data_IF_238420664536
#
_entry.id   IF_238420664536
#
_cell.length_a   1.000
_cell.length_b   1.000
_cell.length_c   1.000
_cell.angle_alpha   90.00
_cell.angle_beta   90.00
_cell.angle_gamma   90.00
#
_symmetry.space_group_name_H-M   'P 1'
#
loop_
_entity.id
_entity.type
_entity.pdbx_description
1 polymer ?
#
# COMPACT_ATOMS: atom_id res chain seq x y z
N UNK A 1 -12.78 5.96 35.19
CA UNK A 1 -12.14 4.38 35.00
C UNK A 1 -12.85 3.66 33.52
N UNK A 2 -14.02 4.39 33.63
CA UNK A 2 -14.95 3.35 32.41
C UNK A 2 -14.99 4.31 31.12
N UNK A 3 -14.95 5.58 30.94
CA UNK A 3 -14.32 6.52 29.98
C UNK A 3 -13.15 5.87 28.76
N UNK A 4 -11.77 5.25 29.29
CA UNK A 4 -10.63 5.34 28.95
C UNK A 4 -11.06 3.70 28.40
N UNK A 5 -12.11 2.63 29.28
CA UNK A 5 -11.93 1.17 28.51
C UNK A 5 -13.02 1.69 27.32
N UNK A 6 -14.16 2.48 27.64
CA UNK A 6 -14.94 2.75 25.89
C UNK A 6 -13.84 3.10 24.88
N UNK A 7 -13.34 4.27 25.01
CA UNK A 7 -12.15 4.29 23.93
C UNK A 7 -11.27 3.59 23.68
N UNK A 8 -10.54 2.84 24.24
CA UNK A 8 -9.87 1.57 24.01
C UNK A 8 -10.74 0.52 23.25
N UNK A 9 -11.95 -0.21 23.80
CA UNK A 9 -12.71 -0.83 23.00
C UNK A 9 -12.99 -0.55 21.81
N UNK A 10 -13.38 1.01 21.61
CA UNK A 10 -13.79 1.46 20.36
C UNK A 10 -12.41 1.40 19.50
N UNK A 11 -11.68 1.80 19.75
CA UNK A 11 -10.35 1.64 18.93
C UNK A 11 -9.93 0.78 18.09
N UNK A 12 -9.93 -0.94 19.40
CA UNK A 12 -10.07 -2.15 18.46
C UNK A 12 -11.18 -2.60 17.92
N UNK A 13 -12.08 -1.97 17.93
CA UNK A 13 -13.40 -2.31 17.16
C UNK A 13 -12.94 -1.39 15.73
N UNK A 14 -12.84 -0.41 15.51
CA UNK A 14 -11.91 0.27 14.61
C UNK A 14 -10.97 -0.01 13.83
N UNK A 15 -9.76 -0.58 14.60
CA UNK A 15 -8.68 -0.89 13.93
C UNK A 15 -8.24 -1.92 13.32
N UNK A 16 -8.99 -3.16 14.41
CA UNK A 16 -8.81 -4.81 14.27
C UNK A 16 -10.12 -5.29 13.61
N UNK A 17 -11.00 -4.98 14.01
CA UNK A 17 -12.72 -5.94 14.05
C UNK A 17 -13.10 -5.40 12.80
N UNK A 18 -13.27 -4.58 12.22
CA UNK A 18 -13.88 -3.70 11.31
C UNK A 18 -12.86 -4.14 9.96
N UNK A 19 -12.05 -3.88 10.04
CA UNK A 19 -10.72 -4.40 8.96
C UNK A 19 -11.24 -5.61 8.65
N UNK A 20 -11.20 -6.53 9.70
CA UNK A 20 -11.11 -7.98 9.34
C UNK A 20 -12.46 -8.40 8.87
N UNK A 21 -13.59 -7.82 9.30
CA UNK A 21 -14.76 -7.88 8.54
C UNK A 21 -14.99 -7.49 7.50
N UNK A 22 -14.29 -6.04 7.18
CA UNK A 22 -14.41 -5.82 5.46
C UNK A 22 -13.96 -6.78 4.70
N UNK A 23 -12.43 -7.00 4.95
CA UNK A 23 -11.95 -7.87 4.51
C UNK A 23 -12.31 -9.45 4.27
N UNK A 24 -13.05 -9.96 4.89
CA UNK A 24 -13.70 -10.99 5.42
C UNK A 24 -14.69 -11.26 3.74
N UNK A 25 -15.18 -10.13 4.31
CA UNK A 25 -16.91 -9.64 3.16
C UNK A 25 -16.33 -9.82 1.52
N UNK A 26 -14.93 -8.95 1.36
CA UNK A 26 -14.91 -8.62 0.07
C UNK A 26 -14.31 -10.34 -0.13
N UNK A 27 -13.50 -11.07 0.53
CA UNK A 27 -12.68 -11.75 0.13
C UNK A 27 -13.60 -13.41 -0.41
N UNK A 28 -14.93 -13.41 0.98
CA UNK A 28 -15.23 -14.89 0.23
C UNK A 28 -16.67 -14.26 -0.22
N UNK A 29 -17.12 -12.64 0.37
CA UNK A 29 -18.55 -12.92 -0.08
C UNK A 29 -18.80 -12.01 -1.99
N UNK A 30 -16.78 -11.76 -2.24
CA UNK A 30 -17.84 -11.47 -3.60
C UNK A 30 -17.15 -12.83 -4.73
N UNK A 31 -16.93 -12.57 -5.98
CA UNK A 31 -17.18 -13.73 -6.79
C UNK A 31 -15.66 -12.88 -7.35
N UNK A 32 -14.58 -13.38 -7.20
CA UNK A 32 -13.53 -12.94 -8.24
C UNK A 32 -12.49 -13.48 -9.21
N UNK A 33 -12.63 -12.30 -9.90
CA UNK A 33 -11.59 -12.68 -11.33
C UNK A 33 -10.95 -13.72 -11.39
N UNK A 34 -10.62 -14.23 -10.19
CA UNK A 34 -9.44 -15.25 -9.97
C UNK A 34 -9.96 -16.61 -9.33
N UNK A 35 -11.34 -17.43 -9.69
CA UNK A 35 -12.05 -18.40 -9.27
C UNK A 35 -11.43 -19.57 -9.21
N UNK A 36 -10.09 -19.62 -10.29
CA UNK A 36 -9.18 -20.80 -10.46
C UNK A 36 -8.57 -20.86 -8.91
N UNK A 37 -8.07 -19.87 -8.75
CA UNK A 37 -6.73 -19.73 -7.05
C UNK A 37 -7.92 -20.61 -6.02
N UNK A 38 -9.34 -20.23 -5.79
CA UNK A 38 -9.82 -21.17 -5.16
C UNK A 38 -10.47 -22.86 -4.93
N UNK A 39 -9.50 -23.39 -5.99
CA UNK A 39 -9.47 -24.83 -6.75
C UNK A 39 -8.53 -25.33 -6.37
N UNK A 40 -6.76 -24.62 -6.30
CA UNK A 40 -5.74 -24.81 -6.55
C UNK A 40 -5.47 -25.32 -4.87
N UNK A 41 -4.81 -26.18 -5.06
CA UNK A 41 -3.70 -27.02 -3.98
C UNK A 41 -2.49 -26.34 -3.57
N UNK A 42 -1.77 -25.35 -4.35
CA UNK A 42 -0.19 -25.19 -3.99
C UNK A 42 -0.19 -23.77 -5.12
N UNK A 43 0.47 -23.03 -4.28
CA UNK A 43 0.73 -21.68 -5.37
C UNK A 43 1.20 -22.25 -6.73
N UNK A 44 0.58 -21.14 -7.60
CA UNK A 44 0.40 -21.26 -9.14
C UNK A 44 2.03 -21.34 -9.83
N UNK A 45 2.57 -21.49 -10.71
CA UNK A 45 3.95 -21.46 -11.27
C UNK A 45 3.84 -19.98 -11.69
N UNK A 46 2.68 -19.44 -12.18
CA UNK A 46 3.11 -17.99 -12.86
C UNK A 46 2.99 -17.00 -11.69
N UNK A 47 3.71 -17.17 -10.23
CA UNK A 47 3.90 -16.56 -9.13
C UNK A 47 5.59 -16.74 -8.91
N UNK A 48 5.93 -17.47 -9.69
CA UNK A 48 7.34 -17.89 -9.39
C UNK A 48 8.04 -16.85 -11.06
N UNK A 49 7.37 -16.65 -12.22
CA UNK A 49 7.75 -16.55 -13.37
C UNK A 49 7.42 -14.78 -13.85
N UNK A 50 7.77 -14.31 -14.94
CA UNK A 50 7.93 -12.77 -15.12
C UNK A 50 8.13 -11.82 -14.13
N UNK A 51 7.38 -11.00 -13.64
CA UNK A 51 6.95 -9.62 -13.18
C UNK A 51 6.80 -10.41 -11.85
N UNK A 52 6.20 -11.59 -11.41
CA UNK A 52 5.55 -11.51 -9.96
C UNK A 52 6.84 -12.67 -9.48
N UNK A 53 7.86 -13.03 -10.16
CA UNK A 53 9.26 -13.57 -9.60
C UNK A 53 9.92 -12.75 -8.64
N UNK A 54 9.92 -12.01 -8.80
CA UNK A 54 10.78 -10.31 -8.10
C UNK A 54 10.04 -10.01 -6.76
N UNK A 55 8.63 -10.58 -6.69
CA UNK A 55 7.92 -10.29 -5.18
C UNK A 55 8.31 -12.01 -4.24
N UNK A 56 9.81 -11.55 -4.16
CA UNK A 56 10.15 -12.65 -3.28
C UNK A 56 9.60 -13.08 -1.92
N UNK A 57 9.60 -12.13 -1.50
CA UNK A 57 8.57 -11.96 0.17
C UNK A 57 7.08 -12.74 0.47
N UNK A 58 6.45 -11.81 -1.01
CA UNK A 58 5.30 -12.15 -0.67
C UNK A 58 5.05 -13.29 -1.16
N UNK A 59 5.87 -14.43 -2.44
CA UNK A 59 5.92 -15.93 -2.49
C UNK A 59 6.36 -16.47 -1.54
N UNK A 60 7.31 -16.29 -0.97
CA UNK A 60 7.92 -17.25 0.23
C UNK A 60 6.83 -17.32 1.44
N UNK A 61 6.27 -16.10 1.95
CA UNK A 61 5.39 -16.02 2.84
C UNK A 61 4.21 -17.24 2.45
N UNK A 62 3.70 -16.99 1.20
CA UNK A 62 2.46 -17.96 0.52
C UNK A 62 2.86 -19.40 0.70
N UNK A 63 4.05 -19.79 0.42
CA UNK A 63 4.80 -21.05 0.35
C UNK A 63 4.46 -21.27 1.40
N UNK A 64 5.09 -20.76 2.74
CA UNK A 64 5.26 -20.93 4.22
C UNK A 64 3.93 -21.20 5.00
N UNK A 65 3.07 -20.16 4.35
CA UNK A 65 1.84 -20.34 5.36
C UNK A 65 0.93 -21.40 4.66
N UNK A 66 0.98 -21.68 3.53
CA UNK A 66 0.07 -22.91 2.53
C UNK A 66 0.74 -24.11 2.73
N UNK A 67 2.14 -24.60 3.56
CA UNK A 67 1.97 -25.15 4.18
C UNK A 67 2.30 -25.85 5.45
N UNK A 68 2.11 -24.50 6.44
CA UNK A 68 1.79 -24.52 7.78
C UNK A 68 0.77 -24.80 7.95
N UNK A 69 -0.60 -24.09 7.18
CA UNK A 69 -1.64 -24.21 7.47
C UNK A 69 -2.04 -26.10 6.68
N UNK A 70 -1.48 -26.50 5.56
CA UNK A 70 -1.95 -27.95 5.34
C UNK A 70 -1.88 -28.75 6.61
N UNK A 71 -0.06 -28.92 7.16
CA UNK A 71 0.36 -29.49 7.98
C UNK A 71 -1.05 -29.21 9.20
N UNK A 72 -0.90 -27.80 9.53
CA UNK A 72 -1.97 -27.98 10.54
C UNK A 72 -3.77 -28.53 10.47
N UNK A 73 -4.37 -28.26 9.31
CA UNK A 73 -5.42 -29.13 8.86
C UNK A 73 -5.51 -30.46 8.95
N UNK A 74 -4.58 -31.31 8.54
CA UNK A 74 -4.51 -32.89 8.19
C UNK A 74 -3.92 -33.20 9.54
N UNK A 75 -3.24 -32.74 10.26
CA UNK A 75 -3.16 -33.24 11.52
C UNK A 75 -3.73 -33.08 12.85
N UNK A 76 -4.17 -31.89 12.91
CA UNK A 76 -5.60 -31.24 14.05
C UNK A 76 -7.34 -31.18 13.80
N UNK A 77 -7.09 -30.92 12.41
CA UNK A 77 -9.09 -30.52 11.95
C UNK A 77 -9.06 -31.09 10.82
N UNK A 78 -8.54 -32.43 10.57
CA UNK A 78 -9.14 -33.47 9.87
C UNK A 78 -11.04 -33.98 9.26
N UNK A 79 -11.16 -33.93 10.62
CA UNK A 79 -12.70 -33.86 10.88
C UNK A 79 -13.91 -33.27 10.19
N UNK A 80 -13.29 -31.42 9.97
CA UNK A 80 -13.76 -30.14 9.73
C UNK A 80 -13.29 -30.17 8.29
N UNK A 81 -11.50 -30.93 7.95
CA UNK A 81 -11.29 -30.29 6.50
C UNK A 81 -12.52 -30.36 5.24
N UNK A 82 -13.78 -31.04 5.46
CA UNK A 82 -14.39 -30.80 4.57
C UNK A 82 -14.90 -29.58 4.78
N UNK A 83 -15.51 -28.97 5.89
CA UNK A 83 -16.35 -28.17 6.01
C UNK A 83 -15.04 -26.64 5.80
N UNK A 84 -13.88 -26.53 5.88
CA UNK A 84 -12.96 -25.43 5.87
C UNK A 84 -12.90 -25.33 3.99
N UNK A 85 -12.72 -26.53 3.46
CA UNK A 85 -12.23 -26.55 2.06
C UNK A 85 -13.59 -26.42 1.37
N UNK A 86 -14.61 -26.32 1.89
CA UNK A 86 -15.89 -25.49 1.42
C UNK A 86 -16.06 -24.85 0.39
N UNK A 87 -15.17 -23.79 0.73
CA UNK A 87 -15.58 -22.03 0.55
C UNK A 87 -14.37 -21.76 -0.44
N UNK A 88 -13.11 -22.67 -0.47
CA UNK A 88 -12.05 -22.75 -1.19
C UNK A 88 -11.08 -23.56 -0.59
N UNK A 89 -9.60 -24.17 -1.20
CA UNK A 89 -8.63 -24.52 -0.92
C UNK A 89 -7.77 -24.36 0.22
N UNK A 90 -6.97 -25.16 0.95
CA UNK A 90 -5.79 -24.54 1.66
C UNK A 90 -4.82 -23.35 1.52
N UNK A 91 -4.76 -23.59 0.07
CA UNK A 91 -3.80 -22.83 -0.23
C UNK A 91 -4.81 -21.52 -0.44
N UNK A 92 -5.90 -21.42 -0.76
CA UNK A 92 -6.87 -20.19 -1.11
C UNK A 92 -7.01 -19.49 0.55
N UNK A 93 -7.17 -20.35 1.61
CA UNK A 93 -7.31 -20.06 2.67
C UNK A 93 -6.09 -19.12 3.26
N UNK A 94 -4.61 -19.42 2.70
CA UNK A 94 -3.32 -19.12 3.32
C UNK A 94 -3.23 -17.53 2.55
N UNK A 95 -3.42 -17.51 1.46
CA UNK A 95 -4.08 -15.78 0.81
C UNK A 95 -4.70 -15.40 2.09
N UNK A 96 -5.72 -15.51 2.35
CA UNK A 96 -6.63 -14.28 3.35
C UNK A 96 -5.63 -14.67 4.22
N UNK A 97 -5.38 -15.15 5.10
CA UNK A 97 -4.21 -15.24 6.55
C UNK A 97 -3.11 -14.01 6.20
N UNK A 98 -2.75 -14.16 4.90
CA UNK A 98 -1.68 -13.17 5.11
C UNK A 98 -2.21 -11.34 4.23
N UNK A 99 -2.74 -11.97 3.53
CA UNK A 99 -3.41 -10.29 3.33
C UNK A 99 -4.29 -9.71 4.58
N UNK A 100 -5.01 -10.34 5.30
CA UNK A 100 -6.00 -9.62 6.14
C UNK A 100 -5.08 -9.48 7.64
N UNK A 101 -3.86 -9.83 7.50
CA UNK A 101 -3.03 -9.26 8.76
C UNK A 101 -2.46 -8.42 8.17
N UNK A 102 -1.54 -8.69 7.22
CA UNK A 102 -0.96 -6.99 6.64
C UNK A 102 -2.42 -6.18 6.48
N UNK A 103 -3.39 -6.54 6.34
CA UNK A 103 -4.11 -5.33 6.30
C UNK A 103 -4.63 -4.57 7.73
N UNK A 104 -4.83 -5.54 8.38
CA UNK A 104 -5.30 -5.39 10.06
C UNK A 104 -3.99 -4.55 10.42
N UNK A 105 -2.62 -4.73 9.84
CA UNK A 105 -1.32 -3.94 10.49
C UNK A 105 -1.25 -2.44 9.63
N UNK A 106 -1.99 -2.58 8.15
CA UNK A 106 -2.16 -1.04 7.45
C UNK A 106 -3.02 -0.57 8.22
N UNK A 107 -4.01 -0.84 8.87
CA UNK A 107 -5.11 -0.21 9.66
C UNK A 107 -4.97 0.64 10.91
N UNK A 108 -3.58 -0.06 11.76
CA UNK A 108 -2.83 0.16 13.03
C UNK A 108 -2.16 1.50 12.63
N UNK A 109 -1.08 1.09 11.03
CA UNK A 109 -0.67 1.99 11.25
C UNK A 109 -1.16 3.62 10.68
N UNK A 110 -2.04 3.60 10.01
CA UNK A 110 -2.80 4.69 9.45
C UNK A 110 -3.59 5.11 10.31
N UNK A 111 -4.13 4.64 11.64
CA UNK A 111 -4.60 5.34 12.71
C UNK A 111 -3.65 6.09 13.24
N UNK A 112 -2.74 5.10 13.68
CA UNK A 112 -1.40 6.05 13.98
C UNK A 112 -0.48 7.44 13.43
N UNK A 113 -0.78 6.88 12.22
CA UNK A 113 -0.39 8.25 11.09
C UNK A 113 -2.09 9.54 11.16
N UNK A 114 -3.00 8.96 11.15
CA UNK A 114 -3.99 10.17 11.73
C UNK A 114 -3.90 10.97 13.00
N UNK A 115 -2.88 10.05 13.79
CA UNK A 115 -3.42 10.63 15.09
C UNK A 115 -1.71 11.52 15.43
N UNK A 116 -0.95 11.37 14.85
CA UNK A 116 0.27 12.19 14.56
C UNK A 116 0.54 13.27 14.58
N UNK A 117 0.05 13.55 14.08
CA UNK A 117 0.23 15.35 13.40
C UNK A 117 -0.94 16.17 13.07
N UNK A 118 -2.06 15.47 13.38
CA UNK A 118 -3.09 16.00 12.80
C UNK A 118 -3.41 17.49 12.81
N UNK A 119 -4.16 17.83 11.18
CA UNK A 119 -5.11 19.07 11.16
C UNK A 119 -6.26 19.56 11.95
N UNK A 120 -6.99 21.23 11.64
CA UNK A 120 -8.19 21.29 12.55
C UNK A 120 -9.35 19.96 12.09
N UNK A 121 -9.08 19.42 11.31
CA UNK A 121 -10.43 18.87 10.41
C UNK A 121 -10.08 17.13 11.05
N UNK A 122 -8.67 16.80 11.31
CA UNK A 122 -8.49 15.42 11.71
C UNK A 122 -7.73 15.27 13.14
N UNK A 123 -7.92 16.58 13.67
CA UNK A 123 -8.09 16.58 15.32
C UNK A 123 -9.31 16.18 16.04
N UNK A 124 -10.51 16.64 15.00
CA UNK A 124 -11.87 15.39 15.67
C UNK A 124 -11.84 14.68 15.62
N UNK A 125 -11.89 13.52 16.75
CA UNK A 125 -11.73 12.34 16.87
C UNK A 125 -13.12 11.47 15.84
N UNK A 126 -14.49 12.27 15.85
CA UNK A 126 -15.47 11.57 14.57
C UNK A 126 -14.77 11.59 13.67
N UNK A 127 -14.56 13.23 12.96
CA UNK A 127 -14.08 12.69 11.57
C UNK A 127 -12.41 11.97 11.37
N UNK A 128 -11.83 12.02 12.68
CA UNK A 128 -10.40 11.15 11.80
C UNK A 128 -11.02 9.80 12.13
N UNK A 129 -11.91 8.80 12.97
CA UNK A 129 -12.44 7.72 12.43
C UNK A 129 -13.49 7.93 11.34
N UNK A 130 -14.41 9.05 10.53
CA UNK A 130 -14.34 8.94 9.40
C UNK A 130 -13.57 9.02 8.48
N UNK A 131 -11.95 9.64 8.54
CA UNK A 131 -11.03 9.54 8.04
C UNK A 131 -10.61 8.05 7.57
N UNK A 132 -10.72 7.37 9.00
CA UNK A 132 -9.68 6.43 8.89
C UNK A 132 -10.46 4.82 8.46
N UNK A 133 -11.89 4.33 8.52
CA UNK A 133 -12.82 4.47 7.78
C UNK A 133 -12.69 4.36 6.51
N UNK A 134 -12.80 5.23 6.18
CA UNK A 134 -12.75 6.10 4.57
C UNK A 134 -11.18 5.00 3.99
N UNK A 135 -10.00 5.59 4.70
CA UNK A 135 -8.91 4.62 4.14
C UNK A 135 -8.65 3.67 4.27
N UNK A 136 -9.48 2.54 5.09
CA UNK A 136 -9.65 1.38 4.86
C UNK A 136 -10.75 0.69 3.93
N UNK A 137 -12.05 1.60 3.86
CA UNK A 137 -12.86 1.12 2.86
C UNK A 137 -12.06 0.75 1.74
N UNK A 138 -11.29 1.98 1.10
CA UNK A 138 -10.68 2.56 -0.45
C UNK A 138 -9.83 0.82 -0.29
N UNK A 139 -8.84 0.76 0.36
CA UNK A 139 -8.12 -0.94 0.68
C UNK A 139 -8.56 -1.54 0.48
N UNK A 140 -9.93 -2.04 0.54
CA UNK A 140 -10.79 -3.32 0.88
C UNK A 140 -11.31 -3.10 -0.64
N UNK A 141 -12.07 -2.34 -1.06
CA UNK A 141 -12.74 -2.27 -2.49
C UNK A 141 -12.00 -2.29 -3.75
N UNK A 142 -10.79 -2.03 -3.36
CA UNK A 142 -9.43 -1.81 -4.72
C UNK A 142 -9.10 -3.41 -4.90
N UNK A 143 -9.27 -4.36 -3.34
CA UNK A 143 -9.01 -5.79 -3.36
C UNK A 143 -9.78 -6.89 -4.12
N UNK A 144 -10.27 -6.74 -5.23
CA UNK A 144 -11.50 -7.43 -5.73
C UNK A 144 -10.40 -8.50 -6.45
N UNK A 145 -9.06 -8.49 -6.77
CA UNK A 145 -8.40 -9.88 -7.29
C UNK A 145 -7.66 -10.07 -6.27
N UNK A 146 -7.75 -11.23 -5.77
CA UNK A 146 -6.39 -11.27 -4.11
C UNK A 146 -5.30 -11.63 -4.94
N UNK A 147 -4.30 -10.95 -4.73
CA UNK A 147 -2.79 -11.44 -4.64
C UNK A 147 -2.37 -11.27 -3.37
N UNK A 148 -0.92 -11.56 -3.71
CA UNK A 148 -0.81 -12.04 -2.30
C UNK A 148 0.54 -10.39 -1.80
N UNK A 149 0.43 -9.81 -3.15
CA UNK A 149 1.32 -8.71 -2.50
C UNK A 149 1.29 -7.26 -1.98
N UNK A 150 -0.15 -7.23 -2.61
CA UNK A 150 -1.09 -5.73 -2.44
C UNK A 150 -0.85 -5.38 -0.96
N UNK A 151 -1.67 -6.20 -0.13
CA UNK A 151 -1.66 -5.62 1.09
C UNK A 151 -0.47 -5.40 2.16
N UNK A 152 0.95 -6.15 1.76
CA UNK A 152 1.76 -6.20 2.60
C UNK A 152 2.32 -4.93 1.87
N UNK A 153 2.60 -4.75 0.58
CA UNK A 153 2.95 -3.38 -0.04
C UNK A 153 2.42 -2.47 0.73
N UNK A 154 0.76 -2.15 0.76
CA UNK A 154 0.28 -0.88 1.20
C UNK A 154 0.88 -0.81 3.10
N UNK A 155 0.96 -1.78 3.39
CA UNK A 155 1.64 -1.78 4.86
C UNK A 155 3.01 -0.94 4.95
N UNK A 156 3.79 -1.72 4.39
CA UNK A 156 5.19 -1.00 4.18
C UNK A 156 4.88 0.52 4.04
N UNK A 157 4.10 0.85 2.41
CA UNK A 157 4.06 2.07 2.29
C UNK A 157 3.40 3.00 2.79
N UNK A 158 2.51 2.47 4.23
CA UNK A 158 1.84 3.40 5.08
C UNK A 158 3.23 3.68 6.03
N UNK A 159 3.62 2.70 6.57
CA UNK A 159 4.99 2.57 7.19
C UNK A 159 6.03 3.34 6.88
N UNK A 160 6.68 3.43 5.64
CA UNK A 160 7.21 4.48 5.32
C UNK A 160 6.79 5.82 5.56
N UNK A 161 5.76 6.29 5.18
CA UNK A 161 4.92 7.65 5.45
C UNK A 161 4.83 7.78 6.87
N UNK A 162 5.10 7.05 7.68
CA UNK A 162 4.62 7.39 8.93
C UNK A 162 6.61 7.49 9.50
N UNK A 163 7.22 7.35 9.00
CA UNK A 163 8.51 7.76 9.12
C UNK A 163 8.98 8.78 8.72
N UNK A 164 8.38 8.70 7.45
CA UNK A 164 8.81 10.07 6.59
C UNK A 164 8.11 11.20 7.54
N UNK A 165 7.15 11.19 8.29
CA UNK A 165 6.38 12.19 8.77
C UNK A 165 7.03 12.24 10.25
N UNK A 166 7.41 11.31 10.82
CA UNK A 166 8.33 11.50 12.06
C UNK A 166 9.49 12.08 11.81
N UNK A 167 10.35 11.54 10.77
CA UNK A 167 11.68 12.24 10.38
C UNK A 167 11.21 13.67 10.08
N UNK A 168 10.20 14.19 9.01
CA UNK A 168 10.20 15.59 9.32
C UNK A 168 9.89 16.59 10.23
N UNK A 169 9.34 15.81 11.27
CA UNK A 169 8.67 16.50 12.98
C UNK A 169 9.90 16.60 13.20
N UNK A 170 10.97 15.27 13.63
CA UNK A 170 12.02 15.58 15.03
C UNK A 170 13.05 15.69 14.26
N UNK A 171 13.19 15.04 12.57
CA UNK A 171 14.63 15.24 12.29
C UNK A 171 15.93 14.24 12.96
N UNK A 172 15.23 13.10 13.66
CA UNK A 172 16.06 12.33 13.84
C UNK A 172 16.28 10.96 13.10
N UNK A 173 17.58 10.92 13.32
CA UNK A 173 18.54 9.87 12.19
C UNK A 173 17.35 8.28 12.39
N UNK A 174 17.31 8.12 13.56
CA UNK A 174 16.50 6.77 13.46
C UNK A 174 15.50 6.67 13.20
N UNK A 175 14.53 7.64 12.57
CA UNK A 175 13.20 7.69 11.79
C UNK A 175 14.09 7.52 10.41
N UNK A 176 14.83 8.14 9.54
CA UNK A 176 15.62 8.08 8.79
C UNK A 176 15.95 6.63 8.71
N UNK A 177 16.53 5.85 9.20
CA UNK A 177 17.35 4.38 8.96
C UNK A 177 15.88 3.64 8.70
N UNK A 178 14.96 3.30 10.08
CA UNK A 178 13.71 3.02 9.27
C UNK A 178 13.24 3.11 8.78
N UNK A 179 12.62 4.32 8.10
CA UNK A 179 12.68 4.61 6.33
C UNK A 179 13.29 3.73 5.38
N UNK A 180 14.65 3.91 5.76
CA UNK A 180 15.35 3.61 4.53
C UNK A 180 15.19 1.36 4.91
N UNK A 181 15.15 0.93 6.06
CA UNK A 181 15.25 -0.03 6.28
C UNK A 181 13.44 -0.64 5.96
N UNK A 182 12.41 0.17 5.95
CA UNK A 182 11.23 0.07 4.93
C UNK A 182 11.33 -0.23 3.72
N UNK A 183 11.92 0.73 2.76
CA UNK A 183 11.89 0.73 1.43
C UNK A 183 12.56 -0.52 1.16
N UNK A 184 14.15 -0.90 1.58
CA UNK A 184 14.82 -2.07 1.35
C UNK A 184 14.09 -3.33 1.69
N UNK A 185 13.11 -3.68 2.62
CA UNK A 185 12.21 -4.46 2.74
C UNK A 185 10.86 -4.68 1.68
N UNK A 186 10.43 -3.35 1.41
CA UNK A 186 9.56 -3.24 0.72
C UNK A 186 9.99 -3.58 -1.41
N UNK A 187 10.74 -3.42 -1.25
CA UNK A 187 11.47 -3.80 -2.57
C UNK A 187 11.31 -5.13 -3.25
N UNK A 188 11.58 -5.75 -2.11
CA UNK A 188 11.41 -7.51 -2.26
C UNK A 188 10.03 -7.87 -2.05
N UNK A 189 8.83 -6.74 -2.13
CA UNK A 189 7.51 -7.32 -2.14
C UNK A 189 6.75 -6.57 -3.36
N UNK A 190 7.33 -4.95 -4.11
CA UNK A 190 6.46 -4.58 -5.23
C UNK A 190 7.33 -3.18 -5.64
N UNK A 191 7.64 -3.00 -6.39
CA UNK A 191 8.24 -1.72 -7.27
C UNK A 191 7.23 -0.73 -6.73
N UNK A 192 6.44 -0.66 -6.18
CA UNK A 192 5.96 0.70 -5.30
C UNK A 192 6.59 1.18 -3.89
N UNK A 193 7.53 0.55 -3.49
CA UNK A 193 8.23 1.06 -2.72
C UNK A 193 9.12 2.04 -3.09
N UNK A 194 9.46 2.81 -4.51
CA UNK A 194 9.73 3.61 -4.83
C UNK A 194 8.59 5.43 -4.20
N UNK A 195 7.66 4.98 -4.55
CA UNK A 195 6.60 5.69 -3.82
C UNK A 195 6.66 6.43 -2.25
N UNK A 196 7.31 5.85 -1.41
CA UNK A 196 7.80 6.04 -0.53
C UNK A 196 9.46 7.55 -0.41
N UNK A 197 9.64 7.39 -1.52
CA UNK A 197 10.61 8.10 -1.88
C UNK A 197 10.08 9.05 -2.40
N UNK A 198 9.12 9.36 -3.30
CA UNK A 198 8.55 10.11 -4.12
C UNK A 198 7.53 11.21 -2.54
N UNK A 199 6.92 10.11 -1.67
CA UNK A 199 6.49 11.08 -0.46
C UNK A 199 7.17 11.72 0.53
N UNK A 200 8.33 11.20 0.61
CA UNK A 200 9.52 11.98 1.38
C UNK A 200 10.16 13.01 0.58
N UNK A 201 9.89 12.83 -0.37
CA UNK A 201 10.57 14.17 -1.05
C UNK A 201 9.67 15.31 -1.20
N UNK A 202 8.60 15.03 -1.53
CA UNK A 202 7.06 15.95 -1.52
C UNK A 202 7.45 16.64 -0.23
N UNK A 203 7.41 16.23 1.24
CA UNK A 203 7.90 16.97 2.00
C UNK A 203 8.49 17.84 1.89
N UNK A 204 9.78 17.76 1.65
CA UNK A 204 11.09 18.96 1.42
C UNK A 204 11.37 19.46 0.59
N UNK A 205 10.34 19.04 -0.89
CA UNK A 205 10.69 19.80 -2.16
C UNK A 205 10.00 21.48 -1.52
N UNK A 206 11.24 21.93 -2.31
CA UNK A 206 10.08 23.51 -2.70
C UNK A 206 10.93 24.05 -3.54
N UNK A 207 10.41 24.08 -4.45
CA UNK A 207 10.22 24.94 -5.86
C UNK A 207 11.38 26.40 -5.84
N UNK A 208 10.96 26.65 -5.01
CA UNK A 208 12.26 28.56 -4.54
C UNK A 208 13.72 27.91 -4.48
N UNK A 209 13.74 27.01 -3.38
CA UNK A 209 15.14 26.30 -2.64
C UNK A 209 15.50 25.56 -4.43
N UNK A 210 15.02 24.74 -5.22
CA UNK A 210 15.27 24.55 -5.98
C UNK A 210 15.56 25.12 -7.10
N UNK A 211 15.41 26.24 -7.56
CA UNK A 211 15.52 27.24 -8.29
C UNK A 211 17.01 27.58 -7.88
N UNK A 212 17.24 28.26 -6.93
CA UNK A 212 18.41 28.57 -6.78
C UNK A 212 19.71 27.58 -6.45
N UNK A 213 19.27 26.35 -6.68
CA UNK A 213 20.20 25.44 -6.58
C UNK A 213 20.75 24.88 -5.16
N UNK A 214 19.88 25.33 -4.16
CA UNK A 214 19.66 24.94 -2.43
C UNK A 214 18.60 23.70 -2.54
N UNK A 215 19.98 22.21 -2.21
CA UNK A 215 19.29 21.17 -2.49
C UNK A 215 19.30 20.89 -0.87
N UNK A 216 18.35 21.09 -0.23
CA UNK A 216 18.05 20.54 0.97
C UNK A 216 17.82 18.88 1.29
N UNK A 217 18.06 18.57 1.95
CA UNK A 217 17.86 16.68 2.19
C UNK A 217 18.67 15.86 1.08
N UNK A 218 19.56 16.48 -0.34
CA UNK A 218 19.84 15.30 -0.70
C UNK A 218 20.57 14.36 -0.95
N UNK A 219 21.36 14.23 0.53
CA UNK A 219 21.83 13.04 0.82
C UNK A 219 20.70 12.16 1.84
N UNK A 220 19.52 12.74 1.98
CA UNK A 220 18.84 11.60 2.99
C UNK A 220 17.99 10.93 1.56
N UNK A 221 18.09 12.04 0.38
CA UNK A 221 17.12 11.26 -0.94
C UNK A 221 17.85 10.29 -1.28
N UNK A 222 19.22 10.51 -1.74
CA UNK A 222 20.29 9.96 -1.84
C UNK A 222 20.44 8.47 -1.57
N UNK A 223 20.25 8.49 -0.05
CA UNK A 223 20.40 7.39 0.71
C UNK A 223 19.07 6.32 0.87
N UNK A 224 18.04 7.01 0.19
CA UNK A 224 16.40 6.19 -0.16
C UNK A 224 16.63 5.86 -0.92
N UNK A 225 16.92 6.51 -2.48
CA UNK A 225 17.09 6.29 -3.46
C UNK A 225 18.30 4.79 -3.79
N UNK A 226 19.38 4.64 -3.07
CA UNK A 226 19.85 3.76 -2.83
C UNK A 226 19.49 2.54 -1.76
N UNK A 227 18.94 2.72 -1.36
CA UNK A 227 17.88 1.68 -0.15
C UNK A 227 16.83 0.83 -1.15
N UNK A 228 16.39 1.33 -2.37
CA UNK A 228 15.36 1.24 -3.40
C UNK A 228 15.95 0.25 -4.11
N UNK A 229 17.28 1.31 -5.02
CA UNK A 229 18.17 0.32 -6.28
C UNK A 229 18.95 -0.80 -5.58
N UNK A 230 19.53 -0.79 -4.69
CA UNK A 230 20.42 -1.57 -4.28
C UNK A 230 19.99 -2.98 -4.61
N UNK A 231 18.91 -3.23 -3.77
CA UNK A 231 17.92 -4.57 -3.61
C UNK A 231 17.05 -5.24 -4.87
N UNK A 232 16.81 -4.04 -5.84
CA UNK A 232 16.10 -3.73 -6.94
C UNK A 232 17.31 -4.27 -7.84
N UNK A 233 18.07 -3.73 -8.15
CA UNK A 233 19.28 -3.97 -9.20
C UNK A 233 19.81 -5.85 -8.57
N UNK A 234 19.82 -6.53 -7.09
CA UNK A 234 20.65 -7.39 -6.87
C UNK A 234 19.42 -8.37 -7.32
N UNK A 235 17.89 -8.15 -7.24
CA UNK A 235 16.96 -9.14 -7.77
C UNK A 235 16.94 -9.41 -9.50
N UNK A 236 17.44 -8.55 -10.27
CA UNK A 236 17.20 -8.74 -11.54
C UNK A 236 18.58 -9.05 -11.60
N UNK A 237 19.47 -9.22 -11.25
CA UNK A 237 21.00 -9.73 -11.41
C UNK A 237 20.59 -11.46 -11.10
N UNK A 238 19.74 -11.65 -9.61
CA UNK A 238 19.32 -13.39 -9.22
C UNK A 238 18.68 -13.56 -9.91
N UNK A 239 17.65 -13.49 -10.37
CA UNK A 239 16.20 -13.70 -10.95
C UNK A 239 16.06 -13.80 -12.17
N UNK A 240 17.32 -14.23 -13.10
CA UNK A 240 17.04 -13.23 -14.61
C UNK A 240 15.66 -14.02 -15.00
N UNK A 241 14.96 -13.44 -15.56
CA UNK A 241 13.77 -13.59 -16.70
C UNK A 241 14.06 -13.14 -17.80
N UNK A 242 12.97 -13.81 -18.76
CA UNK A 242 12.97 -13.64 -20.52
C UNK A 242 11.79 -12.32 -20.31
N UNK A 243 12.75 -10.96 -20.55
CA UNK A 243 12.07 -9.62 -20.42
C UNK A 243 10.86 -9.46 -21.48
N UNK A 244 9.70 -9.68 -21.83
CA UNK A 244 8.34 -10.16 -22.13
C UNK A 244 8.24 -8.74 -21.88
N UNK A 245 7.99 -7.78 -22.60
CA UNK A 245 7.93 -6.33 -22.60
C UNK A 245 5.91 -6.83 -23.69
N UNK A 246 6.25 -7.51 -24.28
CA UNK A 246 5.08 -7.86 -25.42
C UNK A 246 3.42 -8.53 -24.20
N UNK A 247 4.03 -8.90 -23.67
CA UNK A 247 2.90 -9.33 -22.66
C UNK A 247 1.87 -8.22 -21.36
N UNK A 248 3.06 -7.35 -21.38
CA UNK A 248 2.54 -6.27 -20.70
C UNK A 248 2.52 -4.42 -21.02
N UNK A 249 2.09 -4.48 -22.64
CA UNK A 249 2.26 -2.93 -23.01
C UNK A 249 0.76 -2.73 -23.41
N UNK A 250 0.09 -2.06 -22.13
CA UNK A 250 -1.58 -2.04 -22.34
C UNK A 250 -1.68 -0.53 -23.21
N UNK A 251 -0.63 0.38 -23.22
CA UNK A 251 -0.99 1.95 -23.53
C UNK A 251 -2.44 1.96 -24.18
N UNK A 252 -1.71 1.19 -25.61
CA UNK A 252 -3.50 1.41 -26.50
C UNK A 252 -4.39 1.00 -25.51
N UNK A 253 -4.58 0.00 -25.30
CA UNK A 253 -5.77 -0.73 -24.40
C UNK A 253 -6.41 0.54 -23.27
N UNK A 254 -5.64 1.31 -22.57
CA UNK A 254 -5.54 2.13 -21.55
C UNK A 254 -6.54 3.20 -22.26
N UNK A 255 -6.32 3.68 -23.36
CA UNK A 255 -6.88 4.76 -23.56
C UNK A 255 -8.20 4.94 -24.95
N UNK A 256 -8.22 3.66 -25.16
CA UNK A 256 -9.51 3.07 -26.21
C UNK A 256 -10.49 1.96 -25.45
N UNK A 257 -10.34 1.50 -24.09
CA UNK A 257 -10.92 0.63 -23.72
C UNK A 257 -12.05 1.62 -22.30
N UNK A 258 -13.16 1.96 -22.61
CA UNK A 258 -14.53 2.64 -21.98
C UNK A 258 -13.93 2.30 -20.56
N UNK A 259 -13.92 0.91 -20.24
CA UNK A 259 -13.35 0.52 -19.01
C UNK A 259 -12.37 1.07 -18.01
N UNK A 260 -11.11 0.81 -19.09
CA UNK A 260 -9.86 1.62 -18.13
C UNK A 260 -10.50 3.20 -18.18
N UNK A 261 -10.78 3.87 -19.51
CA UNK A 261 -11.36 5.59 -19.05
C UNK A 261 -11.73 5.67 -17.39
N UNK A 262 -12.90 4.86 -17.36
CA UNK A 262 -13.55 4.91 -15.91
C UNK A 262 -12.53 4.49 -14.61
N UNK A 263 -11.68 4.14 -15.12
CA UNK A 263 -10.78 3.77 -13.92
C UNK A 263 -9.87 5.31 -13.65
N UNK A 264 -9.40 5.65 -14.90
CA UNK A 264 -8.54 6.34 -14.72
C UNK A 264 -9.28 7.76 -13.97
N UNK A 265 -10.31 7.96 -14.64
CA UNK A 265 -11.57 9.08 -14.35
C UNK A 265 -11.73 8.80 -12.79
N UNK A 266 -12.06 7.70 -12.42
CA UNK A 266 -12.20 7.32 -10.88
C UNK A 266 -10.83 7.91 -10.43
N UNK A 267 -9.69 7.69 -10.50
CA UNK A 267 -8.41 7.83 -10.21
C UNK A 267 -8.21 9.53 -9.97
N UNK A 268 -8.75 10.19 -11.01
CA UNK A 268 -8.34 11.84 -11.46
C UNK A 268 -9.30 12.59 -10.06
N UNK A 269 -10.40 11.63 -10.25
CA UNK A 269 -11.99 12.78 -9.55
C UNK A 269 -12.01 12.42 -8.02
N UNK A 270 -11.25 11.41 -7.37
CA UNK A 270 -10.59 10.84 -6.08
C UNK A 270 -9.90 12.04 -5.96
N UNK A 271 -8.69 11.95 -6.64
CA UNK A 271 -7.57 12.85 -6.19
C UNK A 271 -7.68 14.71 -5.85
N UNK A 272 -8.71 14.62 -6.98
CA UNK A 272 -9.51 16.33 -6.93
C UNK A 272 -10.30 16.43 -6.08
N UNK A 273 -10.98 15.41 -5.55
CA UNK A 273 -11.82 15.78 -3.95
C UNK A 273 -10.78 15.60 -3.08
N UNK A 274 -10.01 15.11 -3.36
CA UNK A 274 -9.11 15.36 -1.99
C UNK A 274 -8.35 16.64 -1.85
N UNK A 275 -7.65 17.29 -3.00
CA UNK A 275 -7.33 18.39 -3.34
C UNK A 275 -8.21 19.43 -3.03
N UNK A 276 -9.33 19.65 -3.06
CA UNK A 276 -10.08 20.94 -2.83
C UNK A 276 -10.67 20.84 -1.45
N UNK A 277 -10.46 19.18 -0.41
CA UNK A 277 -10.36 19.49 1.13
C UNK A 277 -9.18 19.77 1.37
N UNK A 278 -7.81 19.94 0.50
CA UNK A 278 -6.52 20.70 1.34
C UNK A 278 -6.20 21.93 1.30
N UNK A 279 -6.12 22.37 2.68
CA UNK A 279 -5.37 23.84 2.78
C UNK A 279 -4.60 24.19 1.87
N UNK A 280 -3.86 25.35 1.64
CA UNK A 280 -3.01 25.82 0.56
C UNK A 280 -1.79 25.25 0.66
N UNK A 281 -1.17 25.12 2.01
CA UNK A 281 -0.05 24.48 2.45
C UNK A 281 -0.24 22.78 1.55
N UNK A 282 -0.66 21.80 2.53
CA UNK A 282 -1.64 20.23 1.88
C UNK A 282 -1.85 20.38 0.62
N UNK A 283 -2.03 21.05 -0.25
CA UNK A 283 -2.12 21.32 -1.99
C UNK A 283 -0.50 21.74 -2.15
N UNK A 284 0.40 22.48 -1.83
CA UNK A 284 1.65 22.28 -2.35
C UNK A 284 2.55 21.25 -1.99
N UNK A 285 2.14 19.95 -0.73
CA UNK A 285 2.70 18.70 -0.80
C UNK A 285 2.02 17.96 -1.67
N UNK A 286 0.72 18.05 -1.76
CA UNK A 286 -0.03 17.00 -2.92
C UNK A 286 0.32 17.20 -4.42
N UNK A 287 0.83 18.16 -4.81
CA UNK A 287 0.77 18.74 -6.04
C UNK A 287 2.70 18.14 -6.30
N UNK A 288 3.75 18.27 -5.38
CA UNK A 288 4.93 17.84 -5.21
C UNK A 288 4.83 16.04 -5.50
N UNK A 289 3.89 15.36 -4.42
CA UNK A 289 4.10 14.22 -4.43
C UNK A 289 3.64 13.49 -5.78
N UNK A 290 2.56 14.02 -6.37
CA UNK A 290 1.90 13.86 -7.27
C UNK A 290 3.37 14.07 -8.62
N UNK A 291 3.89 15.47 -8.67
CA UNK A 291 4.41 15.50 -9.40
C UNK A 291 6.20 14.19 -9.46
N UNK A 292 6.36 13.89 -8.38
CA UNK A 292 7.76 13.19 -7.92
C UNK A 292 7.08 11.79 -8.51
N UNK A 293 5.46 11.62 -8.34
CA UNK A 293 5.46 10.01 -8.49
C UNK A 293 5.13 9.85 -10.01
N UNK A 294 5.21 10.56 -10.62
CA UNK A 294 5.08 10.59 -12.54
C UNK A 294 5.95 9.25 -13.12
N UNK A 295 6.96 8.97 -12.46
CA UNK A 295 7.65 8.05 -13.18
C UNK A 295 6.83 6.61 -13.10
N UNK A 296 6.32 6.54 -11.48
CA UNK A 296 5.32 5.30 -11.02
C UNK A 296 3.78 5.55 -12.51
N UNK A 297 3.46 7.08 -12.08
CA UNK A 297 2.51 6.86 -13.29
C UNK A 297 2.76 6.62 -15.00
N UNK A 298 3.75 6.34 -15.16
CA UNK A 298 4.32 6.38 -16.64
C UNK A 298 3.95 4.87 -16.53
N UNK A 299 4.80 4.16 -15.20
CA UNK A 299 4.68 2.72 -15.66
C UNK A 299 3.51 2.08 -15.21
N UNK A 300 2.92 2.75 -14.86
CA UNK A 300 0.95 2.37 -14.71
C UNK A 300 0.85 2.15 -16.42
N UNK A 301 0.76 3.49 -16.90
CA UNK A 301 0.10 3.99 -18.14
C UNK A 301 0.83 3.17 -19.18
N UNK A 302 2.31 2.40 -18.96
CA UNK A 302 2.42 1.52 -20.17
C UNK A 302 2.23 0.09 -19.65
N UNK A 303 2.35 -0.37 -18.83
CA UNK A 303 2.44 -2.08 -17.97
C UNK A 303 1.04 -2.35 -17.28
N UNK A 304 0.32 -1.14 -17.12
CA UNK A 304 -0.54 -1.96 -15.75
C UNK A 304 -2.14 -1.19 -16.68
N UNK A 305 -3.49 -1.28 -16.53
CA UNK A 305 -4.68 -1.46 -16.75
C UNK A 305 -5.49 -0.27 -15.76
N UNK A 306 -5.63 0.79 -16.25
CA UNK A 306 -6.47 1.71 -15.72
C UNK A 306 -7.30 1.44 -14.68
N UNK A 307 -8.04 0.34 -15.32
CA UNK A 307 -9.20 0.01 -14.59
C UNK A 307 -9.21 -1.43 -12.97
N UNK A 308 -7.98 -1.40 -13.17
CA UNK A 308 -7.19 -2.07 -11.80
C UNK A 308 -6.79 -0.86 -10.91
N UNK A 309 -8.14 -0.14 -9.96
CA UNK A 309 -8.36 1.17 -9.35
C UNK A 309 -7.20 0.63 -8.36
N UNK A 310 -6.47 -0.72 -7.85
CA UNK A 310 -5.24 -1.07 -6.69
C UNK A 310 -4.34 0.15 -6.86
N UNK A 311 -4.14 0.00 -8.52
CA UNK A 311 -2.86 0.52 -8.84
C UNK A 311 -2.89 2.26 -8.71
N UNK A 312 -3.75 2.93 -8.30
CA UNK A 312 -4.20 4.18 -8.16
C UNK A 312 -3.53 4.43 -6.29
N UNK A 313 -4.40 2.84 -5.57
CA UNK A 313 -4.28 3.19 -4.21
C UNK A 313 -2.99 3.55 -3.40
N UNK A 314 -2.13 3.36 -3.95
CA UNK A 314 -0.86 3.54 -2.86
C UNK A 314 -1.03 5.34 -3.10
N UNK A 315 -1.30 6.41 -4.47
CA UNK A 315 -1.13 7.48 -4.69
C UNK A 315 -2.55 8.32 -4.01
N UNK A 316 -3.83 7.57 -3.65
CA UNK A 316 -5.33 8.09 -3.23
C UNK A 316 -4.70 7.93 -1.48
N UNK A 317 -3.99 6.71 -0.86
CA UNK A 317 -3.85 7.27 0.27
C UNK A 317 -2.84 8.12 1.10
N UNK A 318 -1.53 8.12 -0.14
CA UNK A 318 -0.92 9.70 0.34
C UNK A 318 -1.82 10.61 0.28
N UNK A 319 -2.48 11.11 -1.35
CA UNK A 319 -3.01 12.26 -0.63
C UNK A 319 -4.18 12.29 0.35
N UNK A 320 -4.87 11.19 1.11
CA UNK A 320 -5.20 11.17 1.87
C UNK A 320 -4.02 11.27 3.61
N UNK A 321 -3.78 11.30 3.79
CA UNK A 321 -2.66 11.20 4.56
C UNK A 321 -2.38 12.89 4.53
N UNK A 322 -1.64 13.15 3.69
CA UNK A 322 -1.55 14.57 3.19
C UNK A 322 -2.52 15.72 3.73
N UNK A 323 -3.60 15.52 3.14
CA UNK A 323 -5.03 15.94 3.62
C UNK A 323 -4.85 16.24 5.40
N UNK A 324 -4.99 14.96 5.94
CA UNK A 324 -4.82 15.12 7.32
C UNK A 324 -3.86 15.53 7.82
N UNK A 325 -2.98 15.83 7.63
CA UNK A 325 -1.81 16.25 8.74
C UNK A 325 -1.98 17.90 8.70
N UNK A 326 -1.07 18.34 9.86
CA UNK A 326 -0.80 20.14 10.15
C UNK A 326 1.15 20.14 9.63
N UNK A 327 0.60 20.14 8.05
CA UNK A 327 1.97 20.28 7.21
C UNK A 327 2.85 21.96 7.38
N UNK A 328 2.20 23.02 7.66
CA UNK A 328 2.70 24.41 8.24
C UNK A 328 3.78 24.12 9.11
N UNK A 329 3.77 22.82 10.06
CA UNK A 329 4.87 22.79 10.95
C UNK A 329 6.12 22.23 10.30
N UNK A 330 6.70 21.28 9.22
CA UNK A 330 7.50 20.69 8.64
C UNK A 330 8.25 21.95 7.49
N UNK A 331 7.31 22.94 6.81
CA UNK A 331 7.95 24.69 6.30
C UNK A 331 8.93 24.99 6.92
N UNK A 332 8.54 25.48 8.55
CA UNK A 332 9.23 26.31 9.15
C UNK A 332 10.68 25.79 9.71
N UNK A 333 10.83 24.75 9.51
CA UNK A 333 12.19 24.14 9.80
C UNK A 333 13.45 23.84 8.78
#
# INVERSE_FOLDING_TARGET
MLQNNDEKISSVLFTAILPFLLFFIVYYGFESSYVKLKTMEKAPDFMFSSVYAYRVIPNFLTVQVTDFLTYFVNSYLLSIKPFIVKNGSIFYHSFFVINVFFFIASSLVLDKILRFNPNLFASDPRLRKLLHFFGIFLMVVVQYVPTNCDSIAIFFFLSGMFFSLRFAKFKQNKDLLYLCGVIFISTFVRETACLNIAFFGALFFDYQSFRIKNFAFYKEILLLVLAFIIPYVILRLMIPQEASLAEGFYLVQNFTSPFNFVGLVFGILFLYFIYELCGVAERNILRNFLILSVPYLGMITFVGLFWETRLFLPLLLGALVISSQNVNYFQKT
#
